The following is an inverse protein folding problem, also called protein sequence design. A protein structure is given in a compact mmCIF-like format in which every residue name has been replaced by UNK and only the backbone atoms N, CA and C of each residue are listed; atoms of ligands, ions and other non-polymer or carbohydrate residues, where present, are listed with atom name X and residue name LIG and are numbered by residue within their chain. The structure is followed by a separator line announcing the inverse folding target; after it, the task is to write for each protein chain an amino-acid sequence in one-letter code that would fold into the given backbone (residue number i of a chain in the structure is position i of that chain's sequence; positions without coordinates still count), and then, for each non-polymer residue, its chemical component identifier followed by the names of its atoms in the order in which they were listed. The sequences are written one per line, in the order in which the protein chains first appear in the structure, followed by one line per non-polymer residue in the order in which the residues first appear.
data_IF_696820604502
#
_entry.id   IF_696820604502
#
_cell.length_a   1.000
_cell.length_b   1.000
_cell.length_c   1.000
_cell.angle_alpha   90.00
_cell.angle_beta   90.00
_cell.angle_gamma   90.00
#
_symmetry.space_group_name_H-M   'P 1'
#
loop_
_entity.id
_entity.type
_entity.pdbx_description
1 polymer ?
#
# COMPACT_ATOMS: atom_id res chain seq x y z
N UNK A 1 9.27 -4.25 -0.26
CA UNK A 1 8.74 -5.27 0.43
C UNK A 1 7.81 -4.90 1.64
N UNK A 2 7.58 -4.12 2.38
CA UNK A 2 7.04 -3.95 3.71
C UNK A 2 5.45 -3.49 3.13
N UNK A 3 5.80 -2.44 1.61
CA UNK A 3 4.62 -1.42 1.63
C UNK A 3 3.28 -2.36 1.26
N UNK A 4 4.36 -3.44 0.48
CA UNK A 4 3.12 -4.83 -0.50
C UNK A 4 2.47 -6.00 0.32
N UNK A 5 3.28 -5.63 1.58
CA UNK A 5 2.75 -7.13 2.64
C UNK A 5 1.73 -6.01 3.22
N UNK A 6 1.67 -4.92 3.70
CA UNK A 6 0.50 -3.90 4.71
C UNK A 6 -0.25 -3.57 3.72
N UNK A 7 0.00 -3.46 2.25
CA UNK A 7 -1.36 -3.06 1.35
C UNK A 7 -2.08 -4.62 1.35
N UNK A 8 -1.34 -5.58 0.87
CA UNK A 8 -2.15 -6.72 0.88
C UNK A 8 -2.71 -7.10 2.16
N UNK A 9 -2.36 -6.95 3.23
CA UNK A 9 -3.44 -6.84 4.37
C UNK A 9 -4.23 -5.71 4.64
N UNK A 10 -4.23 -4.65 4.10
CA UNK A 10 -5.11 -3.58 4.28
C UNK A 10 -6.46 -3.36 3.48
N UNK A 11 -5.66 -3.48 2.10
CA UNK A 11 -6.96 -4.79 1.11
C UNK A 11 -7.65 -5.02 1.42
N UNK A 12 -7.32 -6.49 2.25
CA UNK A 12 -7.76 -7.82 2.43
C UNK A 12 -8.90 -7.32 3.86
N UNK A 13 -8.81 -6.66 4.43
CA UNK A 13 -9.76 -5.73 5.87
C UNK A 13 -10.38 -4.96 5.04
N UNK A 14 -10.24 -4.38 4.72
CA UNK A 14 -11.26 -3.22 3.95
C UNK A 14 -12.27 -4.12 2.74
N UNK A 15 -11.68 -5.30 2.23
CA UNK A 15 -12.79 -5.99 1.72
C UNK A 15 -13.84 -6.94 2.66
N UNK A 16 -13.28 -7.48 3.50
CA UNK A 16 -14.05 -8.33 4.69
C UNK A 16 -14.98 -7.54 5.06
N UNK A 17 -14.45 -6.43 5.68
CA UNK A 17 -15.40 -4.85 5.97
C UNK A 17 -16.58 -4.70 5.19
N UNK A 18 -16.66 -4.37 3.56
CA UNK A 18 -17.54 -3.40 3.12
C UNK A 18 -17.86 -5.56 2.81
N UNK A 19 -17.53 -7.02 2.02
CA UNK A 19 -18.33 -7.76 2.09
C UNK A 19 -19.37 -8.03 3.05
N UNK A 20 -18.56 -7.90 4.35
CA UNK A 20 -19.87 -8.41 5.52
C UNK A 20 -20.67 -7.18 5.35
N UNK A 21 -20.75 -6.53 5.00
CA UNK A 21 -22.06 -5.27 4.91
C UNK A 21 -22.73 -5.18 3.56
N UNK A 22 -22.18 -6.03 2.49
CA UNK A 22 -22.64 -6.65 1.48
C UNK A 22 -23.90 -7.88 1.77
N UNK A 23 -23.40 -8.94 2.39
CA UNK A 23 -24.48 -9.75 2.80
C UNK A 23 -25.32 -9.39 3.73
N UNK A 24 -24.76 -8.10 4.89
CA UNK A 24 -25.83 -7.96 5.58
C UNK A 24 -27.34 -7.11 4.66
N UNK A 25 -27.02 -6.88 2.97
CA UNK A 25 -27.93 -5.78 3.21
C UNK A 25 -27.96 -4.30 2.85
N UNK A 26 -27.02 -4.16 3.76
CA UNK A 26 -26.56 -2.47 4.32
C UNK A 26 -26.32 -1.71 3.26
N UNK A 27 -25.60 -2.98 1.88
CA UNK A 27 -25.16 -1.91 1.21
C UNK A 27 -25.89 -1.34 -0.42
N UNK A 28 -27.20 -2.18 0.07
CA UNK A 28 -28.23 -2.07 -0.92
C UNK A 28 -29.33 -1.05 -0.40
N UNK A 29 -29.37 -0.92 1.40
CA UNK A 29 -30.44 -0.73 1.56
C UNK A 29 -29.75 1.35 1.61
N UNK A 30 -28.43 0.92 1.67
CA UNK A 30 -28.34 2.68 1.39
C UNK A 30 -28.47 3.04 0.00
N UNK A 31 -28.19 2.30 -1.41
CA UNK A 31 -29.10 2.64 -2.87
C UNK A 31 -30.24 2.92 -2.75
N UNK A 32 -31.39 2.13 -2.19
CA UNK A 32 -32.79 2.34 -1.84
C UNK A 32 -33.08 3.63 -1.04
N UNK A 33 -31.83 3.96 -0.09
CA UNK A 33 -32.20 5.75 0.45
C UNK A 33 -31.56 6.66 -0.73
N UNK A 34 -31.27 6.04 -1.88
CA UNK A 34 -31.05 7.23 -2.59
C UNK A 34 -28.92 7.56 -2.47
N UNK A 35 -28.80 7.00 -1.50
CA UNK A 35 -27.03 7.38 -1.12
C UNK A 35 -26.22 6.67 -1.83
N UNK A 36 -25.02 6.96 -2.62
CA UNK A 36 -24.18 6.48 -3.29
C UNK A 36 -23.01 5.58 -2.16
N UNK A 37 -22.92 4.34 -2.64
CA UNK A 37 -22.02 3.65 -1.58
C UNK A 37 -20.94 3.98 -2.04
N UNK A 38 -20.33 4.51 -3.11
CA UNK A 38 -18.99 4.86 -3.66
C UNK A 38 -18.06 5.61 -3.24
N UNK A 39 -19.26 6.94 -3.12
CA UNK A 39 -18.78 8.56 -2.58
C UNK A 39 -18.69 7.79 -1.41
N UNK A 40 -19.66 7.59 -0.48
CA UNK A 40 -19.67 7.33 1.13
C UNK A 40 -18.86 6.30 2.12
N UNK A 41 -18.43 5.35 1.37
CA UNK A 41 -17.49 4.26 1.75
C UNK A 41 -16.56 3.87 1.18
N UNK A 42 -16.10 4.40 -0.22
CA UNK A 42 -14.77 4.00 -1.34
C UNK A 42 -14.24 4.79 -1.22
N UNK A 43 -14.43 6.24 -1.41
CA UNK A 43 -13.33 7.53 -1.53
C UNK A 43 -12.39 7.63 -0.21
N UNK A 44 -13.43 7.39 0.93
CA UNK A 44 -12.58 7.96 1.78
C UNK A 44 -12.03 6.88 2.83
N UNK A 45 -12.16 5.87 2.43
CA UNK A 45 -11.23 4.31 2.60
C UNK A 45 -9.86 4.70 1.90
N UNK A 46 -10.19 4.54 0.33
CA UNK A 46 -9.03 4.71 -0.52
C UNK A 46 -7.93 5.62 -0.18
N UNK A 47 -8.41 6.88 1.02
CA UNK A 47 -8.08 8.41 0.50
C UNK A 47 -6.60 7.90 2.02
N UNK A 48 -7.91 7.34 2.88
CA UNK A 48 -7.14 6.63 3.99
C UNK A 48 -5.63 6.13 4.17
N UNK A 49 -6.28 5.00 2.91
CA UNK A 49 -5.31 3.53 2.60
C UNK A 49 -4.17 4.60 2.04
N UNK A 50 -4.20 5.48 1.20
CA UNK A 50 -3.30 6.18 0.54
C UNK A 50 -2.59 6.96 1.62
N UNK A 51 -3.15 7.53 2.58
CA UNK A 51 -2.51 8.52 3.44
C UNK A 51 -1.41 7.48 4.30
N UNK A 52 -1.99 6.61 4.61
CA UNK A 52 -1.02 5.16 5.80
C UNK A 52 -0.39 4.62 4.74
N UNK A 53 -0.39 4.61 3.18
CA UNK A 53 1.19 3.82 3.17
C UNK A 53 2.25 4.95 2.80
N UNK A 54 1.69 6.45 2.73
CA UNK A 54 2.58 7.45 2.62
C UNK A 54 3.50 7.44 3.64
N UNK A 55 2.66 7.44 5.19
CA UNK A 55 3.40 7.38 6.60
C UNK A 55 3.68 6.75 6.47
N UNK A 56 3.67 5.25 6.27
CA UNK A 56 4.58 3.76 6.79
C UNK A 56 5.52 3.84 5.60
N UNK A 57 5.60 4.21 5.06
CA UNK A 57 7.22 4.33 3.68
C UNK A 57 8.00 5.35 4.16
N UNK A 58 7.76 6.80 4.83
CA UNK A 58 8.60 7.43 5.69
C UNK A 58 9.24 6.74 6.88
N UNK A 59 8.06 6.83 7.57
CA UNK A 59 8.52 6.01 8.83
C UNK A 59 9.86 4.54 8.19
N UNK A 60 9.49 3.25 7.55
CA UNK A 60 10.14 2.80 7.40
C UNK A 60 11.47 3.39 6.65
N UNK A 61 11.67 4.01 5.78
CA UNK A 61 12.57 4.66 5.88
C UNK A 61 13.12 5.32 6.66
N UNK A 62 13.13 5.87 7.80
CA UNK A 62 13.51 6.38 8.80
C UNK A 62 14.36 5.23 9.74
N UNK A 63 13.66 4.86 10.17
CA UNK A 63 14.09 2.99 10.84
C UNK A 63 15.14 2.70 10.07
N UNK A 64 14.84 2.29 8.78
CA UNK A 64 15.72 1.80 8.06
C UNK A 64 17.32 2.33 8.05
N UNK A 65 17.43 3.06 8.26
CA UNK A 65 18.37 4.65 8.05
C UNK A 65 19.14 4.32 9.43
N UNK A 66 18.15 4.58 10.51
CA UNK A 66 18.91 4.62 11.57
C UNK A 66 18.89 3.65 12.29
N UNK A 67 18.99 2.09 11.84
CA UNK A 67 19.31 1.20 12.27
C UNK A 67 20.35 0.56 11.27
N UNK A 68 20.52 1.25 9.93
CA UNK A 68 21.74 0.94 9.40
C UNK A 68 23.18 1.85 9.76
N UNK A 69 22.61 2.87 10.13
CA UNK A 69 23.71 3.79 10.83
C UNK A 69 24.43 2.81 12.24
N UNK A 70 23.37 2.58 12.85
CA UNK A 70 23.66 2.21 14.11
C UNK A 70 24.50 0.33 13.94
N UNK A 71 24.00 -0.16 13.06
CA UNK A 71 24.54 -1.46 12.51
C UNK A 71 26.47 -1.13 12.10
N UNK A 72 26.25 -0.28 11.11
CA UNK A 72 27.51 -0.37 10.55
C UNK A 72 28.84 0.75 11.35
N UNK A 73 28.00 1.39 12.23
CA UNK A 73 29.13 2.10 12.98
C UNK A 73 29.47 1.62 14.46
N UNK A 74 28.56 0.75 14.99
CA UNK A 74 28.51 0.21 16.34
C UNK A 74 29.37 -0.94 16.13
N UNK A 75 28.64 -1.67 15.33
CA UNK A 75 29.11 -3.10 15.53
C UNK A 75 30.69 -3.50 13.85
N UNK A 76 30.18 -2.54 12.89
CA UNK A 76 31.35 -2.75 11.98
C UNK A 76 32.69 -1.49 11.91
N UNK A 77 32.13 -1.14 12.79
CA UNK A 77 33.48 0.44 12.95
C UNK A 77 33.81 1.13 12.27
N UNK A 78 32.75 1.42 11.18
CA UNK A 78 33.34 2.03 10.11
C UNK A 78 33.33 3.72 10.53
N UNK A 79 34.15 4.34 10.09
CA UNK A 79 33.99 5.81 10.33
C UNK A 79 32.60 6.69 10.19
N UNK A 80 31.75 7.27 11.22
CA UNK A 80 30.74 8.20 10.81
C UNK A 80 30.78 8.81 9.62
N UNK A 81 31.48 9.68 9.35
CA UNK A 81 32.07 10.48 8.65
C UNK A 81 31.53 9.51 6.69
N UNK A 82 31.98 8.62 6.62
CA UNK A 82 32.36 7.62 5.70
C UNK A 82 30.97 7.10 5.43
N UNK A 83 30.12 7.07 6.32
CA UNK A 83 28.54 6.64 6.21
C UNK A 83 27.70 7.24 5.91
N UNK A 84 27.81 8.79 6.60
CA UNK A 84 27.05 9.68 5.79
C UNK A 84 27.25 10.34 4.24
N UNK A 85 28.64 10.36 4.38
CA UNK A 85 29.22 10.60 2.73
C UNK A 85 28.63 9.36 1.70
N UNK A 86 28.53 7.77 1.86
CA UNK A 86 27.65 7.51 1.25
C UNK A 86 26.27 7.64 0.58
N UNK A 87 25.71 7.46 2.40
CA UNK A 87 24.29 7.91 2.30
C UNK A 87 23.87 9.27 1.49
N UNK A 88 24.64 10.16 1.18
CA UNK A 88 24.14 11.29 0.72
C UNK A 88 24.37 10.87 -0.81
N UNK A 89 25.14 10.25 -1.32
CA UNK A 89 25.91 9.76 -2.67
C UNK A 89 24.91 8.68 -2.99
N UNK A 90 24.14 7.61 -2.28
CA UNK A 90 23.21 6.13 -2.48
C UNK A 90 22.19 6.99 -1.98
N UNK A 91 21.25 7.71 -1.42
CA UNK A 91 19.95 8.16 -1.25
C UNK A 91 19.23 9.65 -1.64
N UNK A 92 19.73 10.36 -2.23
CA UNK A 92 19.48 11.29 -3.15
C UNK A 92 18.16 11.59 -3.02
N UNK A 93 17.58 13.16 -2.35
CA UNK A 93 16.03 13.56 -2.86
C UNK A 93 15.72 13.03 -4.03
N UNK A 94 16.19 12.91 -4.89
CA UNK A 94 15.74 12.21 -5.94
C UNK A 94 14.90 10.50 -6.07
N UNK A 95 15.68 9.79 -4.81
CA UNK A 95 15.61 8.06 -4.82
C UNK A 95 14.02 8.43 -3.61
N UNK A 96 14.18 9.82 -2.80
CA UNK A 96 12.90 9.48 -1.57
C UNK A 96 11.78 9.46 -2.39
N UNK A 97 11.48 10.78 -2.99
CA UNK A 97 10.42 11.00 -4.26
C UNK A 97 10.11 9.98 -5.12
N UNK A 98 10.72 9.17 -6.06
CA UNK A 98 10.47 8.18 -6.19
C UNK A 98 9.71 7.33 -5.38
N UNK A 99 10.43 6.87 -4.38
CA UNK A 99 9.73 6.04 -3.29
C UNK A 99 8.80 6.59 -2.74
N UNK A 100 8.35 7.62 -2.24
CA UNK A 100 6.98 8.06 -2.13
C UNK A 100 5.55 8.14 -2.57
N UNK A 101 6.23 8.29 -4.32
CA UNK A 101 5.04 8.12 -5.50
C UNK A 101 5.17 6.64 -6.00
N UNK A 102 5.92 6.10 -5.63
CA UNK A 102 5.50 4.49 -5.83
C UNK A 102 4.41 4.29 -4.34
N UNK A 103 5.08 4.73 -2.79
CA UNK A 103 4.06 4.48 -1.84
C UNK A 103 2.53 4.71 -1.85
N UNK A 104 2.39 5.68 -2.55
CA UNK A 104 0.97 6.86 -2.49
C UNK A 104 0.55 5.67 -3.74
N UNK A 105 0.48 5.49 -5.13
CA UNK A 105 0.12 4.33 -5.80
C UNK A 105 -0.08 3.25 -5.46
N UNK A 106 0.71 2.76 -4.40
CA UNK A 106 0.32 1.24 -3.71
C UNK A 106 -1.06 1.67 -2.35
N UNK A 107 -0.55 2.60 -2.00
CA UNK A 107 -1.74 2.91 -0.71
C UNK A 107 -3.41 2.78 -1.86
N UNK A 108 -3.40 3.70 -3.29
CA UNK A 108 -4.43 3.53 -3.64
C UNK A 108 -5.25 2.48 -4.51
N UNK A 109 -4.22 1.62 -4.90
CA UNK A 109 -4.31 0.63 -5.62
C UNK A 109 -5.17 -0.46 -5.14
N UNK A 110 -4.35 -0.85 -3.65
CA UNK A 110 -4.64 -1.40 -2.60
C UNK A 110 -5.88 -1.32 -2.44
N UNK A 111 -6.34 0.07 -1.82
CA UNK A 111 -7.94 0.42 -1.23
C UNK A 111 -8.62 -0.02 -2.27
N UNK A 112 -8.76 0.14 -3.96
CA UNK A 112 -9.19 0.02 -4.80
C UNK A 112 -9.79 -1.46 -4.62
N UNK A 113 -8.38 -2.16 -4.78
CA UNK A 113 -8.96 -3.85 -5.07
C UNK A 113 -9.90 -4.21 -4.03
N UNK A 114 -9.42 -3.85 -2.87
CA UNK A 114 -10.05 -4.21 -1.72
C UNK A 114 -11.67 -3.39 -1.65
N UNK A 115 -11.74 -2.51 -2.12
CA UNK A 115 -13.54 -1.91 -1.91
C UNK A 115 -13.81 -2.85 -3.09
N UNK A 116 -14.07 -2.73 -4.61
CA UNK A 116 -14.04 -3.70 -5.83
C UNK A 116 -14.68 -5.11 -5.85
N UNK A 117 -13.36 -5.63 -4.91
CA UNK A 117 -14.15 -7.18 -4.60
C UNK A 117 -15.04 -7.34 -3.31
N UNK A 118 -14.63 -6.29 -2.10
CA UNK A 118 -15.62 -6.19 -1.27
C UNK A 118 -17.36 -5.49 -1.57
N UNK A 119 -17.62 -5.40 -2.87
CA UNK A 119 -18.68 -4.32 -3.29
C UNK A 119 -19.22 -5.53 -4.14
N UNK A 120 -18.78 -6.84 -4.53
CA UNK A 120 -18.86 -7.38 -5.52
C UNK A 120 -19.27 -8.70 -5.21
N UNK A 121 -18.98 -8.89 -3.71
CA UNK A 121 -19.34 -10.45 -3.12
C UNK A 121 -20.79 -10.77 -3.11
N UNK A 122 -20.62 -12.36 -3.91
CA UNK A 122 -22.21 -12.92 -3.31
C UNK A 122 -21.76 -14.26 -2.89
N UNK A 123 -22.89 -14.82 -2.76
CA UNK A 123 -23.13 -16.24 -1.57
C UNK A 123 -22.78 -16.16 -0.06
N UNK A 124 -23.14 -15.51 0.71
CA UNK A 124 -23.21 -15.37 1.93
C UNK A 124 -22.25 -15.40 2.71
N UNK A 125 -21.83 -15.89 4.19
CA UNK A 125 -20.47 -15.61 4.71
C UNK A 125 -19.47 -16.18 3.89
N UNK A 126 -19.94 -17.60 3.38
CA UNK A 126 -18.38 -18.30 2.80
C UNK A 126 -18.43 -17.39 1.56
N UNK A 127 -18.99 -16.67 0.90
CA UNK A 127 -18.95 -15.53 -0.31
C UNK A 127 -17.51 -14.80 0.31
N UNK A 128 -17.79 -13.92 0.99
CA UNK A 128 -16.64 -13.24 1.59
C UNK A 128 -15.69 -13.45 2.10
N UNK A 129 -15.54 -15.01 2.67
CA UNK A 129 -14.05 -16.03 2.30
C UNK A 129 -13.37 -15.80 1.37
N UNK A 130 -13.97 -16.31 0.56
CA UNK A 130 -13.40 -16.53 -1.05
C UNK A 130 -13.49 -15.19 -1.72
N UNK A 131 -13.84 -13.94 -1.96
CA UNK A 131 -13.41 -12.74 -2.06
C UNK A 131 -12.37 -12.18 -1.14
N UNK A 132 -12.10 -12.49 0.12
CA UNK A 132 -10.64 -12.61 0.58
C UNK A 132 -9.90 -12.35 0.06
N UNK A 133 -9.65 -14.05 -0.20
CA UNK A 133 -8.62 -14.71 -0.62
C UNK A 133 -7.97 -14.33 -1.86
N UNK A 134 -9.24 -14.22 -3.25
CA UNK A 134 -9.45 -13.53 -4.30
C UNK A 134 -8.81 -12.34 -4.14
N UNK A 135 -9.14 -11.26 -3.19
CA UNK A 135 -8.49 -9.78 -3.50
C UNK A 135 -6.83 -10.18 -3.25
N UNK A 136 -5.90 -11.01 -2.29
CA UNK A 136 -4.94 -10.72 -1.73
C UNK A 136 -4.19 -11.13 -2.95
N UNK A 137 -4.70 -12.21 -3.88
CA UNK A 137 -4.06 -12.35 -4.94
C UNK A 137 -4.07 -11.17 -6.40
N UNK A 138 -5.18 -10.63 -6.20
CA UNK A 138 -5.93 -9.57 -7.31
C UNK A 138 -4.86 -8.65 -6.92
N UNK A 139 -4.57 -8.26 -5.56
CA UNK A 139 -3.72 -6.83 -4.91
C UNK A 139 -1.98 -7.10 -4.90
N UNK A 140 -1.38 -8.75 -4.83
CA UNK A 140 -0.39 -9.14 -5.39
C UNK A 140 -0.19 -8.54 -6.02
N UNK A 141 -0.69 -9.50 -7.69
CA UNK A 141 -0.59 -9.35 -9.11
C UNK A 141 -0.11 -7.52 -9.44
N UNK A 142 -1.80 -7.03 -9.20
CA UNK A 142 -1.39 -5.12 -9.06
C UNK A 142 -0.33 -4.82 -8.42
N UNK A 143 0.12 -4.94 -7.88
CA UNK A 143 1.02 -4.14 -6.56
C UNK A 143 2.13 -4.62 -7.23
N UNK A 144 2.33 -6.00 -7.56
CA UNK A 144 3.96 -6.42 -7.96
C UNK A 144 3.78 -5.64 -9.94
N UNK A 145 2.84 -5.37 -10.92
CA UNK A 145 3.50 -5.25 -11.72
C UNK A 145 3.31 -3.38 -12.02
N UNK A 146 2.56 -3.03 -10.97
CA UNK A 146 3.28 -1.36 -10.70
C UNK A 146 4.26 -1.40 -9.88
N UNK A 147 4.96 -2.12 -9.36
CA UNK A 147 6.36 -2.42 -8.58
C UNK A 147 7.36 -2.38 -9.61
N UNK A 148 7.00 -3.22 -10.45
CA UNK A 148 7.76 -3.52 -11.85
C UNK A 148 8.46 -2.31 -13.24
N UNK A 149 6.80 -1.83 -13.29
CA UNK A 149 6.89 -0.68 -14.35
C UNK A 149 7.49 0.68 -13.54
N UNK A 150 6.94 0.97 -12.28
CA UNK A 150 7.46 2.08 -11.86
C UNK A 150 9.15 2.09 -11.34
N UNK A 151 9.75 0.46 -10.76
CA UNK A 151 11.02 0.78 -10.94
C UNK A 151 12.23 0.62 -12.05
N UNK A 152 11.18 0.01 -13.65
CA UNK A 152 11.87 0.49 -14.51
C UNK A 152 12.07 1.68 -15.10
N UNK A 153 10.88 2.68 -14.57
CA UNK A 153 10.68 3.79 -14.85
C UNK A 153 11.89 4.45 -13.80
N UNK A 154 11.64 4.32 -12.84
CA UNK A 154 12.56 4.95 -11.47
C UNK A 154 14.38 4.69 -12.16
N UNK A 155 14.14 3.95 -12.71
CA UNK A 155 15.88 3.33 -12.74
C UNK A 155 16.28 4.03 -14.58
N UNK A 156 15.89 4.43 -15.32
CA UNK A 156 15.45 5.02 -15.89
C UNK A 156 15.90 6.44 -16.05
N UNK A 157 14.85 6.90 -14.95
CA UNK A 157 15.58 7.97 -14.27
C UNK A 157 16.53 8.58 -14.12
N UNK A 158 17.08 7.57 -12.58
CA UNK A 158 18.11 7.70 -11.77
C UNK A 158 19.62 7.80 -12.77
N UNK A 159 19.19 6.70 -13.71
CA UNK A 159 20.52 6.53 -14.63
C UNK A 159 21.29 7.78 -15.57
N UNK A 160 20.37 8.57 -15.79
CA UNK A 160 20.03 9.88 -16.11
C UNK A 160 20.44 11.15 -15.13
#
# INVERSE_FOLDING_TARGET
MTVLVVAGAGATAICADLGARTIREEIDAMRVLGIDPIQRLVVPRVLASTLVALLLNGLVCAIGLSGGYAFSVFLQGVNPGAFINGLTVLTGLRELILAEIKALLFGVMAGLVGCYRGLTVKGGPKGVGNAVNETVVYAFICLFVINVVMTAIGVRISAQ
#
